data_IF_940374433480
#
_entry.id   IF_940374433480
#
_cell.length_a   1.000
_cell.length_b   1.000
_cell.length_c   1.000
_cell.angle_alpha   90.00
_cell.angle_beta   90.00
_cell.angle_gamma   90.00
#
_symmetry.space_group_name_H-M   'P 1'
#
loop_
_entity.id
_entity.type
_entity.pdbx_description
1 polymer ?
#
# COMPACT_ATOMS: atom_id res chain seq x y z
N UNK A 1 2.89 14.90 -6.91
CA UNK A 1 1.67 15.68 -6.44
C UNK A 1 0.49 14.95 -5.02
N UNK A 2 0.12 15.63 -5.12
CA UNK A 2 -0.79 15.46 -3.15
C UNK A 2 -2.56 14.80 -4.20
N UNK A 3 -3.24 13.91 -3.77
CA UNK A 3 -4.57 13.40 -4.08
C UNK A 3 -4.97 13.37 -2.61
N UNK A 4 -6.57 13.25 -2.75
CA UNK A 4 -7.69 13.39 -1.53
C UNK A 4 -8.32 12.70 -1.87
N UNK A 5 -8.79 11.39 -0.59
CA UNK A 5 -10.33 10.58 -0.88
C UNK A 5 -11.08 11.07 0.02
N UNK A 6 -11.83 12.25 -0.77
CA UNK A 6 -12.98 13.11 -0.19
C UNK A 6 -14.13 11.78 0.17
N UNK A 7 -15.25 11.67 1.25
CA UNK A 7 -15.90 11.29 1.89
C UNK A 7 -15.40 8.89 1.49
N UNK A 8 -13.90 9.35 1.52
CA UNK A 8 -13.30 7.82 1.80
C UNK A 8 -13.88 7.10 3.55
N UNK A 9 -14.03 5.90 3.63
CA UNK A 9 -14.05 5.83 4.55
C UNK A 9 -12.98 5.96 5.52
N UNK A 10 -13.12 6.65 6.69
CA UNK A 10 -12.96 7.05 7.63
C UNK A 10 -12.73 6.13 9.01
N UNK A 11 -11.29 5.42 8.94
CA UNK A 11 -11.54 4.03 10.22
C UNK A 11 -10.77 4.30 10.99
N UNK A 12 -9.86 5.25 11.19
CA UNK A 12 -8.88 5.10 12.02
C UNK A 12 -8.80 6.97 11.97
N UNK A 13 -8.76 7.19 12.94
CA UNK A 13 -7.74 9.06 13.42
C UNK A 13 -6.56 9.30 13.47
N UNK A 14 -6.01 7.81 13.32
CA UNK A 14 -4.51 8.22 13.37
C UNK A 14 -3.94 8.87 14.29
N UNK A 15 -4.35 8.53 15.80
CA UNK A 15 -3.57 9.10 16.75
C UNK A 15 -2.02 9.40 16.50
N UNK A 16 -1.38 8.44 16.52
CA UNK A 16 -0.05 8.43 16.06
C UNK A 16 0.42 9.10 15.05
N UNK A 17 -0.06 9.41 13.95
CA UNK A 17 0.21 10.28 12.86
C UNK A 17 -0.15 11.77 13.18
N UNK A 18 -1.82 11.79 14.32
CA UNK A 18 -1.74 13.31 14.40
C UNK A 18 -0.76 13.77 15.69
N UNK A 19 -0.74 12.84 16.42
CA UNK A 19 0.55 13.44 17.68
C UNK A 19 2.07 13.54 17.16
N UNK A 20 2.51 12.94 16.01
CA UNK A 20 3.16 13.64 15.50
C UNK A 20 3.64 14.57 14.81
N UNK A 21 2.48 14.71 13.69
CA UNK A 21 2.32 16.30 13.68
C UNK A 21 1.99 17.34 14.19
N UNK A 22 1.68 17.18 15.68
CA UNK A 22 1.44 17.85 16.78
C UNK A 22 2.39 17.96 17.34
N UNK A 23 3.81 17.14 17.39
CA UNK A 23 4.87 16.77 18.10
C UNK A 23 5.75 18.69 18.06
N UNK A 24 5.88 18.78 18.92
CA UNK A 24 6.89 20.24 19.27
C UNK A 24 8.39 20.07 19.26
N UNK A 25 8.92 20.19 18.40
CA UNK A 25 10.67 20.50 18.74
C UNK A 25 11.28 21.88 18.88
N UNK A 26 12.68 21.98 19.31
CA UNK A 26 13.04 23.16 19.70
C UNK A 26 12.44 24.47 19.84
N UNK A 27 12.11 25.55 20.06
CA UNK A 27 11.53 26.79 20.72
C UNK A 27 10.10 26.97 19.86
N UNK A 28 9.28 26.31 20.41
CA UNK A 28 7.58 26.03 20.10
C UNK A 28 7.73 25.28 18.68
N UNK A 29 8.82 24.60 17.82
CA UNK A 29 8.74 24.61 16.67
C UNK A 29 8.09 23.41 16.32
N UNK A 30 6.75 23.17 15.49
CA UNK A 30 6.38 22.03 14.53
C UNK A 30 7.07 21.39 13.99
N UNK A 31 7.13 20.02 14.21
CA UNK A 31 8.19 18.90 13.69
C UNK A 31 7.47 19.08 12.46
N UNK A 32 6.28 19.30 11.46
CA UNK A 32 6.07 19.60 10.12
C UNK A 32 5.15 20.90 10.25
N UNK A 33 4.97 21.72 9.65
CA UNK A 33 3.93 22.52 9.30
C UNK A 33 2.51 21.44 8.62
N UNK A 34 1.36 21.60 9.09
CA UNK A 34 0.12 20.93 8.97
C UNK A 34 -0.50 21.81 7.79
N UNK A 35 -0.38 21.25 6.25
CA UNK A 35 -1.15 21.51 5.60
C UNK A 35 -2.60 21.75 5.50
N UNK A 36 -3.18 22.68 4.97
CA UNK A 36 -4.91 23.05 5.05
C UNK A 36 -5.50 22.30 3.90
N UNK A 37 -6.69 21.95 4.21
CA UNK A 37 -7.40 21.56 2.92
C UNK A 37 -7.89 22.73 2.55
N UNK A 38 -7.58 24.00 2.91
CA UNK A 38 -7.64 24.94 1.63
C UNK A 38 -6.76 25.36 0.55
N UNK A 39 -5.66 24.57 0.26
CA UNK A 39 -4.70 24.52 -0.86
C UNK A 39 -5.49 23.22 -2.12
N UNK A 40 -6.52 23.43 -2.41
CA UNK A 40 -7.18 22.86 -3.26
C UNK A 40 -6.58 21.62 -3.83
N UNK A 41 -6.27 20.37 -2.73
CA UNK A 41 -6.05 19.14 -2.97
C UNK A 41 -7.01 18.82 -3.84
N UNK A 42 -6.71 18.05 -4.84
CA UNK A 42 -7.85 17.44 -5.98
C UNK A 42 -8.26 16.17 -5.44
N UNK A 43 -9.72 15.57 -5.83
CA UNK A 43 -9.64 14.09 -5.89
C UNK A 43 -8.93 13.52 -6.27
N UNK A 44 -8.35 12.08 -5.18
CA UNK A 44 -7.27 11.51 -5.80
C UNK A 44 -7.56 10.72 -7.02
N UNK A 45 -8.91 10.13 -7.33
CA UNK A 45 -9.02 9.57 -8.71
C UNK A 45 -8.51 10.16 -9.84
N UNK A 46 -8.49 11.62 -9.47
CA UNK A 46 -8.88 12.55 -11.09
C UNK A 46 -7.55 13.02 -11.01
N UNK A 47 -6.94 13.13 -9.94
CA UNK A 47 -5.51 13.18 -10.00
C UNK A 47 -4.82 11.96 -10.50
N UNK A 48 -5.17 10.50 -10.56
CA UNK A 48 -4.21 9.43 -11.12
C UNK A 48 -4.79 9.40 -12.46
N UNK A 49 -6.17 9.89 -12.90
CA UNK A 49 -6.24 10.18 -14.34
C UNK A 49 -5.27 11.09 -14.73
N UNK A 50 -5.17 12.09 -14.93
CA UNK A 50 -4.18 13.24 -15.04
C UNK A 50 -2.72 12.85 -15.40
N UNK A 51 -2.52 12.13 -14.64
CA UNK A 51 -0.89 11.49 -14.03
C UNK A 51 -0.73 9.94 -15.24
N UNK A 52 -2.20 9.25 -15.37
CA UNK A 52 -2.00 8.34 -16.11
C UNK A 52 -1.92 8.62 -17.45
N UNK A 53 -2.69 9.58 -18.20
CA UNK A 53 -2.73 10.11 -19.30
C UNK A 53 -1.19 10.94 -20.01
N UNK A 54 -0.42 11.33 -19.02
CA UNK A 54 0.54 11.90 -19.30
C UNK A 54 1.59 10.74 -19.26
N UNK A 55 1.61 9.57 -18.84
CA UNK A 55 2.54 8.38 -19.06
C UNK A 55 2.63 7.51 -20.58
N UNK A 56 3.50 6.62 -20.79
CA UNK A 56 4.12 5.71 -21.81
C UNK A 56 2.67 4.71 -21.30
N UNK A 57 2.20 4.09 -22.37
CA UNK A 57 1.45 2.50 -22.63
C UNK A 57 2.50 1.69 -21.82
N UNK A 58 1.73 0.69 -20.57
CA UNK A 58 2.46 -0.12 -19.67
C UNK A 58 3.48 0.12 -19.02
N UNK A 59 3.78 1.32 -18.53
CA UNK A 59 5.01 2.16 -17.99
C UNK A 59 4.99 2.28 -16.83
N UNK A 60 3.39 1.99 -15.91
CA UNK A 60 3.03 2.71 -15.09
C UNK A 60 3.45 1.44 -13.50
N UNK A 61 3.73 1.65 -12.58
CA UNK A 61 3.83 0.87 -11.36
C UNK A 61 2.56 0.92 -10.32
N UNK A 62 1.55 0.61 -10.04
CA UNK A 62 0.77 1.10 -9.01
C UNK A 62 1.26 0.20 -7.66
N UNK A 63 1.56 1.15 -6.66
CA UNK A 63 1.55 0.64 -5.80
C UNK A 63 0.75 0.80 -4.55
N UNK A 64 -0.36 0.29 -4.06
CA UNK A 64 -1.58 0.14 -3.11
C UNK A 64 -1.34 0.04 -1.53
N UNK A 65 -1.03 0.72 -0.66
CA UNK A 65 -0.70 0.69 0.36
C UNK A 65 -1.72 0.71 1.92
N UNK A 66 -3.21 1.38 1.24
CA UNK A 66 -4.48 1.63 2.23
C UNK A 66 -5.64 0.76 1.46
N UNK A 67 -6.68 1.51 2.09
CA UNK A 67 -7.78 0.56 1.09
C UNK A 67 -8.02 1.12 -0.11
N UNK A 68 -8.69 0.32 -0.87
CA UNK A 68 -8.42 1.09 -2.31
C UNK A 68 -9.64 1.84 -3.17
N UNK A 69 -10.48 2.57 -2.20
CA UNK A 69 -11.33 3.56 -2.72
C UNK A 69 -10.92 4.31 -3.45
N UNK A 70 -10.11 4.99 -3.87
CA UNK A 70 -9.37 5.53 -5.01
C UNK A 70 -8.82 4.98 -6.46
N UNK A 71 -8.58 3.29 -5.83
CA UNK A 71 -8.40 2.54 -7.30
C UNK A 71 -9.90 1.99 -7.87
N UNK A 72 -10.38 1.92 -6.64
CA UNK A 72 -11.75 1.26 -7.29
C UNK A 72 -12.68 3.05 -8.22
N UNK A 73 -12.38 3.63 -7.22
CA UNK A 73 -13.21 5.27 -7.80
C UNK A 73 -12.41 5.32 -9.51
N UNK A 74 -11.02 5.24 -9.47
CA UNK A 74 -10.68 5.36 -11.01
C UNK A 74 -11.22 5.08 -12.18
N UNK A 75 -11.05 3.12 -11.53
CA UNK A 75 -11.80 2.35 -12.45
C UNK A 75 -13.16 2.43 -12.81
N UNK A 76 -14.03 3.27 -12.45
CA UNK A 76 -15.12 3.56 -12.21
C UNK A 76 -15.73 4.62 -13.32
N UNK A 77 -14.28 5.75 -13.49
CA UNK A 77 -14.61 6.79 -13.73
C UNK A 77 -14.40 6.99 -15.40
N UNK A 78 -15.19 8.00 -15.17
CA UNK A 78 -15.94 8.16 -17.40
C UNK A 78 -14.63 9.15 -17.63
N UNK A 79 -14.64 9.27 -19.07
CA UNK A 79 -13.68 10.14 -19.85
C UNK A 79 -14.16 11.32 -19.70
N UNK A 80 -12.87 12.25 -19.05
CA UNK A 80 -12.99 13.53 -19.05
C UNK A 80 -11.78 14.15 -19.54
N UNK A 81 -11.33 15.37 -19.03
CA UNK A 81 -10.75 16.66 -20.05
C UNK A 81 -8.96 15.95 -19.91
N UNK A 82 -8.44 14.90 -19.12
CA UNK A 82 -7.15 14.24 -19.15
C UNK A 82 -7.19 12.98 -20.51
N UNK A 83 -8.45 12.13 -20.38
CA UNK A 83 -8.30 11.37 -21.37
C UNK A 83 -9.81 10.42 -21.75
N UNK A 84 -10.01 10.25 -23.00
CA UNK A 84 -11.80 10.04 -24.04
C UNK A 84 -11.79 8.30 -23.13
N UNK A 85 -10.74 8.18 -22.16
CA UNK A 85 -10.61 6.61 -22.05
C UNK A 85 -11.24 7.07 -20.44
N UNK A 86 -12.51 5.83 -20.77
CA UNK A 86 -13.23 4.97 -19.07
C UNK A 86 -11.72 5.35 -18.32
N UNK A 87 -11.87 5.02 -17.02
CA UNK A 87 -11.35 4.70 -16.15
C UNK A 87 -10.33 3.22 -16.25
N UNK A 88 -11.04 1.89 -16.54
CA UNK A 88 -10.84 1.12 -16.65
C UNK A 88 -9.86 0.80 -17.89
N UNK A 89 -10.24 1.51 -19.36
CA UNK A 89 -9.33 1.46 -20.39
C UNK A 89 -8.00 2.03 -20.19
N UNK A 90 -8.11 3.16 -19.20
CA UNK A 90 -7.08 4.25 -19.27
C UNK A 90 -5.76 3.53 -18.19
N UNK A 91 -6.20 2.53 -17.10
CA UNK A 91 -5.67 1.64 -16.50
C UNK A 91 -5.01 0.45 -17.41
N UNK A 92 -5.53 -0.03 -18.06
CA UNK A 92 -5.21 -0.97 -18.95
C UNK A 92 -4.35 -0.74 -20.05
N UNK A 93 -4.24 0.37 -20.60
CA UNK A 93 -3.64 1.35 -21.29
C UNK A 93 -2.25 1.35 -20.53
N UNK A 94 -1.90 2.06 -19.77
CA UNK A 94 -1.19 2.70 -19.34
C UNK A 94 -0.04 2.04 -17.88
N UNK A 95 -1.17 1.30 -17.19
CA UNK A 95 -0.76 0.17 -16.06
C UNK A 95 0.31 -0.82 -16.50
N UNK A 96 1.31 -1.13 -15.87
CA UNK A 96 2.00 -2.68 -16.07
C UNK A 96 1.69 -3.53 -14.89
N UNK A 97 1.45 -2.97 -13.43
CA UNK A 97 1.27 -3.87 -12.71
C UNK A 97 0.80 -3.01 -11.11
N UNK A 98 -0.40 -3.35 -10.61
CA UNK A 98 -0.72 -2.99 -9.47
C UNK A 98 0.18 -4.37 -8.31
N UNK A 99 0.79 -3.70 -7.62
CA UNK A 99 1.33 -4.27 -6.20
C UNK A 99 0.51 -3.81 -5.07
N UNK A 100 -0.23 -4.35 -4.30
CA UNK A 100 -0.86 -4.36 -3.56
C UNK A 100 -0.77 -4.60 -1.99
N UNK A 101 -0.63 -3.87 -1.12
CA UNK A 101 -0.59 -5.21 0.12
C UNK A 101 -2.55 -4.50 0.80
N UNK A 102 -2.71 -6.33 0.63
CA UNK A 102 -4.15 -5.99 0.52
C UNK A 102 -4.30 -7.82 1.46
N UNK A 103 -5.08 -8.45 1.67
CA UNK A 103 -5.86 -9.88 2.12
C UNK A 103 -4.63 -10.55 2.81
N UNK A 104 -5.15 -11.94 2.95
CA UNK A 104 -4.65 -12.85 3.62
C UNK A 104 -4.50 -14.06 3.25
N UNK A 105 -3.62 -14.86 2.38
CA UNK A 105 -2.94 -16.00 1.59
C UNK A 105 -2.40 -17.49 2.16
N UNK A 106 -2.45 -17.46 3.96
CA UNK A 106 -2.12 -18.15 4.50
C UNK A 106 -3.19 -18.92 5.13
N UNK A 107 -2.95 -20.42 5.66
CA UNK A 107 -4.11 -20.81 6.17
C UNK A 107 -3.49 -20.55 7.93
N UNK A 108 -3.04 -19.76 7.86
CA UNK A 108 -2.90 -19.82 9.51
C UNK A 108 -3.62 -19.10 10.44
N UNK A 109 -4.17 -18.36 9.90
CA UNK A 109 -4.97 -16.85 10.29
C UNK A 109 -6.04 -16.56 9.15
N UNK A 110 -7.36 -16.90 10.00
CA UNK A 110 -8.56 -16.59 9.35
C UNK A 110 -9.60 -14.97 9.94
N UNK A 111 -9.20 -14.27 9.17
CA UNK A 111 -10.05 -12.57 9.64
C UNK A 111 -10.21 -12.39 8.62
N UNK A 112 -10.79 -11.18 8.24
CA UNK A 112 -10.53 -10.03 6.83
C UNK A 112 -9.68 -9.10 7.02
N UNK A 113 -8.49 -8.75 5.89
CA UNK A 113 -7.48 -7.90 6.49
C UNK A 113 -7.68 -7.06 6.24
N UNK A 114 -7.29 -5.83 7.26
CA UNK A 114 -7.19 -4.45 7.91
C UNK A 114 -7.51 -3.15 6.30
N UNK A 115 -7.05 -3.12 5.61
CA UNK A 115 -7.19 -2.33 4.00
C UNK A 115 -8.58 -2.97 3.06
N UNK A 116 -8.81 -4.06 3.22
CA UNK A 116 -9.88 -5.09 2.57
C UNK A 116 -11.35 -4.35 3.11
N UNK A 117 -10.97 -4.90 4.24
CA UNK A 117 -12.63 -4.21 5.22
C UNK A 117 -13.06 -2.62 5.07
N UNK A 118 -11.93 -2.32 5.36
CA UNK A 118 -11.65 -1.00 5.83
C UNK A 118 -12.52 0.28 4.18
N UNK A 119 -12.64 -0.87 3.32
CA UNK A 119 -13.57 0.32 1.73
C UNK A 119 -14.05 -1.36 1.45
N UNK A 120 -14.63 -2.29 1.53
CA UNK A 120 -14.94 -3.94 1.25
C UNK A 120 -15.28 -3.52 0.04
N UNK A 121 -16.33 -2.49 -0.53
CA UNK A 121 -16.76 -2.50 -1.97
C UNK A 121 -15.91 -2.08 -2.37
N UNK A 122 -14.91 -1.01 -2.67
CA UNK A 122 -13.60 -0.67 -3.36
C UNK A 122 -12.61 -2.14 -3.81
N UNK A 123 -12.75 -2.68 -2.27
CA UNK A 123 -11.76 -3.48 -2.84
C UNK A 123 -12.04 -4.36 -3.67
N UNK A 124 -13.93 -4.83 -3.73
CA UNK A 124 -13.96 -6.17 -3.96
C UNK A 124 -14.35 -5.67 -5.58
N UNK A 125 -14.61 -4.15 -6.06
CA UNK A 125 -14.57 -3.97 -7.40
C UNK A 125 -13.29 -3.68 -8.19
N UNK A 126 -11.71 -3.44 -7.38
CA UNK A 126 -10.54 -3.19 -7.51
C UNK A 126 -10.23 -5.06 -7.59
N UNK A 127 -10.16 -5.61 -6.74
CA UNK A 127 -9.71 -6.86 -7.63
C UNK A 127 -10.66 -7.58 -8.58
N UNK A 128 -12.05 -7.55 -8.74
CA UNK A 128 -12.35 -7.87 -9.87
C UNK A 128 -12.02 -7.02 -11.16
N UNK A 129 -12.60 -5.73 -11.05
CA UNK A 129 -12.46 -5.24 -12.26
C UNK A 129 -10.92 -4.61 -12.48
N UNK A 130 -10.00 -5.01 -12.68
CA UNK A 130 -8.12 -4.10 -12.43
C UNK A 130 -8.23 -4.93 -13.82
N UNK A 131 -7.50 -4.66 -14.95
CA UNK A 131 -7.36 -5.04 -16.26
C UNK A 131 -5.71 -5.99 -16.33
N UNK A 132 -5.23 -5.22 -15.76
CA UNK A 132 -3.68 -5.73 -15.43
C UNK A 132 -3.37 -6.82 -14.70
N UNK A 133 -2.39 -7.03 -14.53
CA UNK A 133 -1.31 -7.88 -13.41
C UNK A 133 -1.59 -7.25 -11.98
N UNK A 134 -2.09 -8.23 -11.07
CA UNK A 134 -2.18 -7.80 -9.44
C UNK A 134 -0.56 -9.11 -8.38
N UNK A 135 -0.13 -7.97 -8.04
CA UNK A 135 1.13 -8.81 -7.14
C UNK A 135 0.64 -8.51 -5.94
N UNK A 136 -0.08 -9.23 -4.60
CA UNK A 136 -0.59 -8.55 -4.03
C UNK A 136 0.70 -9.22 -2.53
N UNK A 137 1.05 -8.55 -1.72
CA UNK A 137 1.39 -8.85 -0.37
C UNK A 137 0.51 -8.97 1.16
N UNK A 138 0.50 -10.45 1.20
CA UNK A 138 -0.95 -10.55 2.29
C UNK A 138 -0.44 -10.07 3.91
N UNK A 139 -0.92 -9.58 4.39
CA UNK A 139 -0.88 -9.74 5.96
C UNK A 139 0.48 -10.73 6.54
N UNK A 140 -0.36 -12.03 6.72
CA UNK A 140 1.08 -12.53 6.81
C UNK A 140 2.42 -12.71 6.71
N UNK A 141 2.88 -12.17 5.81
CA UNK A 141 4.05 -12.06 4.91
C UNK A 141 4.67 -10.55 5.72
N UNK A 142 3.74 -9.44 5.67
CA UNK A 142 5.08 -8.52 6.63
C UNK A 142 5.01 -8.61 7.86
N UNK A 143 3.82 -9.73 8.78
CA UNK A 143 4.16 -9.76 9.76
C UNK A 143 5.34 -10.69 10.16
N UNK A 144 5.53 -11.65 9.44
CA UNK A 144 6.60 -12.63 9.45
C UNK A 144 8.13 -11.48 8.99
N UNK A 145 8.28 -10.65 8.33
CA UNK A 145 9.20 -9.57 8.18
C UNK A 145 8.74 -8.34 9.07
N UNK A 146 9.61 -8.19 10.51
CA UNK A 146 10.15 -6.94 10.60
C UNK A 146 10.71 -6.51 11.09
N UNK A 147 10.54 -4.54 10.91
CA UNK A 147 11.48 -3.72 10.65
C UNK A 147 12.04 -3.93 11.96
N UNK A 148 13.53 -3.51 12.15
CA UNK A 148 13.81 -3.95 13.58
C UNK A 148 14.26 -2.39 14.02
N UNK A 149 13.92 -2.32 15.57
CA UNK A 149 14.06 -1.16 16.32
C UNK A 149 15.52 -0.42 16.30
N UNK A 150 16.28 -1.08 16.28
CA UNK A 150 17.78 -0.70 16.00
C UNK A 150 18.09 0.09 15.13
N UNK A 151 17.60 -0.30 13.95
CA UNK A 151 18.04 0.59 12.71
C UNK A 151 16.89 1.90 13.40
N UNK A 152 15.59 2.04 13.74
CA UNK A 152 14.98 3.28 13.97
C UNK A 152 15.65 3.62 15.45
N UNK A 153 16.64 3.22 16.13
CA UNK A 153 17.19 3.74 17.21
C UNK A 153 18.38 4.43 16.89
N UNK A 154 19.48 3.90 15.51
CA UNK A 154 21.12 4.33 15.32
C UNK A 154 20.68 4.93 14.11
N UNK A 155 20.01 4.46 13.12
CA UNK A 155 19.91 4.66 11.64
C UNK A 155 19.56 6.49 11.67
N UNK A 156 18.62 6.45 12.22
CA UNK A 156 17.87 8.09 12.40
C UNK A 156 18.39 8.61 13.61
N UNK A 157 19.76 8.05 14.64
CA UNK A 157 20.14 8.57 15.49
C UNK A 157 20.63 10.44 15.57
N UNK A 158 20.06 10.64 16.51
CA UNK A 158 20.68 11.83 16.51
C UNK A 158 19.40 13.26 16.02
N UNK A 159 18.11 12.43 15.79
CA UNK A 159 16.90 13.31 14.93
C UNK A 159 15.69 12.45 15.75
N UNK A 160 15.88 12.99 17.21
CA UNK A 160 14.44 12.71 18.00
C UNK A 160 13.59 13.87 17.26
N UNK A 161 13.51 14.61 16.16
CA UNK A 161 13.34 15.48 15.20
C UNK A 161 12.17 14.76 13.37
N UNK A 162 12.87 13.00 13.43
CA UNK A 162 12.67 12.84 12.44
C UNK A 162 11.82 12.19 12.57
N UNK A 163 10.38 12.27 12.04
CA UNK A 163 9.07 12.45 11.91
C UNK A 163 8.53 10.54 11.97
N UNK A 164 9.46 9.47 12.07
CA UNK A 164 9.56 7.98 11.64
C UNK A 164 9.68 7.78 12.95
N UNK A 165 10.50 8.24 13.73
CA UNK A 165 11.27 7.85 15.09
C UNK A 165 10.02 8.18 15.46
N UNK A 166 9.55 9.44 16.12
CA UNK A 166 8.43 9.95 16.60
C UNK A 166 7.26 9.21 16.56
N UNK A 167 6.95 9.03 15.62
CA UNK A 167 5.73 8.23 15.20
C UNK A 167 5.83 6.72 16.07
N UNK A 168 6.91 6.04 15.83
CA UNK A 168 7.61 4.79 16.43
C UNK A 168 6.98 4.77 18.14
N UNK A 169 7.84 6.15 18.60
CA UNK A 169 7.86 6.46 20.30
C UNK A 169 6.31 6.39 20.74
N UNK A 170 5.38 7.05 19.74
CA UNK A 170 4.07 7.51 19.94
C UNK A 170 3.14 6.24 19.47
N UNK A 171 3.45 5.58 18.54
CA UNK A 171 2.61 3.93 18.20
C UNK A 171 2.41 3.22 19.38
N UNK A 172 3.94 3.11 19.90
CA UNK A 172 4.22 1.51 21.34
C UNK A 172 5.36 2.06 21.94
N UNK A 173 5.54 1.66 22.89
CA UNK A 173 7.02 1.74 23.93
C UNK A 173 8.03 1.02 23.56
N UNK A 174 8.90 1.71 23.08
CA UNK A 174 10.28 1.28 22.61
C UNK A 174 11.08 0.25 23.60
N UNK A 175 12.14 -0.40 23.19
CA UNK A 175 12.26 -1.03 22.14
C UNK A 175 10.49 -2.15 21.46
N UNK A 176 10.60 -2.38 20.01
CA UNK A 176 9.75 -3.20 19.22
C UNK A 176 10.30 -3.38 17.83
N UNK A 177 10.27 -4.69 17.17
CA UNK A 177 10.07 -4.60 15.75
C UNK A 177 8.80 -4.54 15.04
N UNK A 178 8.50 -3.85 14.21
CA UNK A 178 7.46 -3.24 13.34
C UNK A 178 7.32 -4.48 12.39
N UNK A 179 5.88 -4.89 11.97
CA UNK A 179 5.35 -5.38 10.79
C UNK A 179 5.80 -4.72 9.92
N UNK A 180 6.05 -5.00 8.61
CA UNK A 180 6.60 -4.42 7.12
C UNK A 180 5.65 -4.39 6.19
N UNK A 181 4.49 -4.50 6.69
CA UNK A 181 3.20 -4.79 5.49
C UNK A 181 3.19 -4.43 4.35
N UNK A 182 3.94 -2.69 4.69
CA UNK A 182 3.39 -2.30 3.41
C UNK A 182 4.74 -2.20 2.33
N UNK A 183 5.97 -2.23 2.89
CA UNK A 183 7.53 -2.22 2.70
C UNK A 183 7.72 -3.35 1.70
N UNK A 184 6.99 -4.94 2.46
CA UNK A 184 7.33 -5.78 1.27
C UNK A 184 6.71 -5.23 0.03
N UNK A 185 5.03 -4.74 -0.09
CA UNK A 185 4.79 -4.55 -1.78
C UNK A 185 5.66 -3.72 -2.24
N UNK A 186 6.19 -2.28 -1.55
CA UNK A 186 6.89 -1.33 -2.24
C UNK A 186 8.52 -1.97 -2.69
N UNK A 187 8.71 -3.19 -1.97
CA UNK A 187 10.41 -3.76 -2.39
C UNK A 187 9.89 -4.02 -3.75
N UNK A 188 8.87 -5.66 -3.27
CA UNK A 188 8.49 -6.07 -4.87
C UNK A 188 8.40 -5.33 -6.01
N UNK A 189 7.59 -4.05 -5.76
CA UNK A 189 7.38 -3.36 -7.00
C UNK A 189 8.71 -2.74 -7.45
N UNK A 190 9.59 -2.40 -6.52
CA UNK A 190 11.00 -1.17 -6.78
C UNK A 190 12.25 -2.48 -7.58
N UNK A 191 12.20 -3.46 -7.01
CA UNK A 191 13.17 -4.50 -6.90
C UNK A 191 12.78 -6.05 -6.89
N UNK A 192 11.70 -6.18 -8.26
CA UNK A 192 11.11 -7.18 -8.81
C UNK A 192 11.95 -8.71 -9.50
N UNK A 193 13.61 -8.10 -9.46
CA UNK A 193 14.21 -9.11 -10.32
C UNK A 193 15.33 -9.58 -8.57
N UNK A 194 15.36 -8.96 -7.80
CA UNK A 194 15.77 -9.55 -6.28
C UNK A 194 14.89 -10.68 -5.62
N UNK A 195 15.11 -12.04 -5.52
CA UNK A 195 14.68 -12.89 -4.94
C UNK A 195 14.37 -13.07 -3.59
N UNK A 196 13.93 -11.85 -2.70
CA UNK A 196 13.56 -11.64 -2.26
C UNK A 196 12.12 -12.34 -1.32
N UNK A 197 10.90 -12.42 -2.19
CA UNK A 197 9.66 -13.50 -2.01
C UNK A 197 9.72 -14.30 -3.36
N UNK A 198 8.94 -15.09 -3.27
CA UNK A 198 8.99 -16.48 -4.25
C UNK A 198 7.18 -15.71 -4.70
N UNK A 199 7.04 -16.16 -6.09
CA UNK A 199 5.35 -15.47 -6.34
C UNK A 199 4.71 -16.95 -6.36
N UNK A 200 3.72 -16.79 -6.11
CA UNK A 200 2.13 -17.83 -6.12
C UNK A 200 2.22 -18.41 -7.35
N UNK A 201 1.78 -19.41 -7.55
CA UNK A 201 1.06 -19.97 -8.84
C UNK A 201 -0.20 -18.67 -9.57
N UNK A 202 0.14 -18.39 -10.77
CA UNK A 202 -1.43 -17.50 -11.35
C UNK A 202 -3.09 -17.84 -11.12
N UNK A 203 -3.33 -17.24 -10.63
CA UNK A 203 -4.88 -16.94 -10.40
C UNK A 203 -5.09 -16.07 -10.43
N UNK A 204 -6.82 -15.99 -9.81
CA UNK A 204 -7.74 -14.77 -9.77
C UNK A 204 -7.67 -14.82 -8.01
N UNK A 205 -7.52 -12.71 -7.09
CA UNK A 205 -7.78 -13.02 -6.14
C UNK A 205 -9.63 -12.72 -6.15
N UNK A 206 -10.53 -13.06 -5.19
CA UNK A 206 -11.82 -12.34 -5.36
C UNK A 206 -11.83 -12.19 -3.38
N UNK A 207 -12.51 -11.50 -3.11
CA UNK A 207 -13.23 -10.66 -2.14
C UNK A 207 -14.28 -10.93 -1.60
N UNK A 208 -14.59 -11.54 -0.45
CA UNK A 208 -16.12 -12.34 -0.20
C UNK A 208 -17.04 -10.89 0.24
N UNK A 209 -18.64 -11.40 0.72
CA UNK A 209 -18.82 -10.42 1.13
C UNK A 209 -18.36 -10.05 2.77
N UNK A 210 -17.31 -11.01 3.63
CA UNK A 210 -17.39 -10.61 4.75
C UNK A 210 -15.59 -10.19 4.44
N UNK A 211 -15.10 -9.71 3.57
CA UNK A 211 -13.78 -9.18 3.14
C UNK A 211 -12.98 -10.37 3.27
N UNK A 212 -13.07 -11.73 3.21
CA UNK A 212 -11.86 -12.60 3.00
C UNK A 212 -11.05 -12.90 1.66
N UNK A 213 -10.12 -12.63 1.59
CA UNK A 213 -9.21 -12.73 0.04
C UNK A 213 -9.27 -14.60 -0.20
N UNK A 214 -9.93 -14.55 -1.23
CA UNK A 214 -9.72 -16.29 -1.90
C UNK A 214 -9.03 -15.68 -3.23
N UNK A 215 -7.78 -16.79 -3.20
CA UNK A 215 -7.17 -17.34 -3.86
C UNK A 215 -7.82 -18.48 -4.93
N UNK A 216 -8.03 -18.57 -5.95
CA UNK A 216 -8.64 -19.37 -7.22
C UNK A 216 -7.40 -19.55 -7.98
N UNK A 217 -6.31 -20.86 -8.12
CA UNK A 217 -5.51 -20.95 -9.26
C UNK A 217 -5.90 -21.13 -10.41
N UNK A 218 -5.12 -20.24 -11.37
CA UNK A 218 -5.68 -20.66 -12.98
C UNK A 218 -4.49 -19.82 -13.86
N UNK A 219 -4.12 -20.87 -14.70
CA UNK A 219 -3.25 -20.40 -15.68
C UNK A 219 -3.61 -19.01 -16.49
N UNK A 220 -4.63 -18.98 -16.95
CA UNK A 220 -4.73 -17.58 -17.79
C UNK A 220 -5.09 -16.87 -16.62
N UNK A 221 -4.92 -16.84 -14.91
CA UNK A 221 -5.08 -15.71 -13.99
C UNK A 221 -4.16 -14.75 -14.32
N UNK A 222 -4.40 -13.32 -13.85
CA UNK A 222 -3.60 -12.47 -13.72
C UNK A 222 -2.80 -12.12 -12.82
N UNK A 223 -4.05 -12.87 -11.47
CA UNK A 223 -3.08 -12.70 -9.99
C UNK A 223 -2.28 -13.20 -9.26
N UNK A 224 -1.06 -13.10 -8.75
CA UNK A 224 -0.38 -13.48 -7.81
C UNK A 224 -0.24 -13.14 -6.43
N UNK A 225 0.15 -13.68 -5.43
CA UNK A 225 0.35 -13.20 -4.33
C UNK A 225 2.13 -13.86 -4.00
N UNK A 226 2.60 -13.19 -3.16
CA UNK A 226 3.98 -13.01 -2.53
C UNK A 226 4.01 -14.12 -1.35
N UNK A 227 5.10 -15.00 -1.41
CA UNK A 227 5.46 -15.92 -0.26
C UNK A 227 6.87 -15.26 0.07
N UNK A 228 7.22 -16.11 1.30
CA UNK A 228 8.61 -16.06 1.74
C UNK A 228 8.98 -17.75 2.38
N UNK A 229 9.90 -18.10 2.08
CA UNK A 229 10.29 -19.75 2.83
C UNK A 229 11.82 -19.31 3.58
N UNK A 230 11.96 -19.07 4.55
CA UNK A 230 13.21 -19.94 5.52
C UNK A 230 13.42 -18.53 6.15
N UNK A 231 14.40 -18.39 7.06
CA UNK A 231 15.18 -17.99 7.98
C UNK A 231 15.86 -16.83 7.34
N UNK A 232 16.34 -17.48 6.30
CA UNK A 232 17.65 -16.64 5.99
C UNK A 232 17.24 -16.00 4.58
N UNK A 233 15.97 -15.90 3.84
CA UNK A 233 15.11 -15.28 2.88
C UNK A 233 14.65 -14.07 3.99
N UNK A 234 14.02 -14.52 4.68
CA UNK A 234 13.39 -13.08 5.74
C UNK A 234 14.43 -12.47 6.20
N UNK A 235 15.37 -12.62 6.32
CA UNK A 235 16.53 -12.27 7.21
C UNK A 235 17.38 -10.88 5.84
N UNK A 236 17.25 -11.42 4.51
CA UNK A 236 17.79 -10.78 3.16
C UNK A 236 16.78 -9.68 3.02
N UNK A 237 15.61 -10.20 2.71
CA UNK A 237 14.62 -9.27 2.53
C UNK A 237 14.36 -8.26 3.80
N UNK A 238 14.79 -7.98 5.36
CA UNK A 238 14.92 -7.11 5.74
C UNK A 238 16.27 -6.50 5.87
N UNK A 239 17.19 -7.17 5.72
CA UNK A 239 18.56 -6.18 5.41
C UNK A 239 18.08 -5.59 4.29
N UNK A 240 17.45 -5.79 2.99
CA UNK A 240 17.07 -4.84 1.81
C UNK A 240 16.20 -3.62 2.23
N UNK A 241 15.10 -4.04 3.79
CA UNK A 241 14.49 -2.95 4.30
C UNK A 241 15.39 -1.71 4.67
N UNK A 242 16.09 -1.93 5.10
CA UNK A 242 17.12 -1.17 6.04
C UNK A 242 18.30 -0.19 5.10
N UNK A 243 18.09 -0.49 3.82
CA UNK A 243 19.52 0.06 3.10
C UNK A 243 18.78 1.13 2.94
#
# INVERSE_FOLDING_TARGET
>A
PLGYAYNGMNTDDGHYLRQTLDTIIDNNKILHPKRSLKDHIPEGYKLLRKLLAEQEDHSVVFIALGPETNLARLLISEADEYSELDGKALVAQKVKLLSVMGGLYGNEFDFPEWNIINDLNAAQITFKEWPTPIIASGWELGNKIRYPHQSILNDFAGSYKHPLCVSYKIYQEMPYDRETWDLTSVLQAIEPGNNYFNLSEKGTITIDSIGQSIFSPSESGKHQYLTIQGEENIRATRNALIR
#
